data_IF_929947965473
#
_entry.id   IF_929947965473
#
_cell.length_a   1.000
_cell.length_b   1.000
_cell.length_c   1.000
_cell.angle_alpha   90.00
_cell.angle_beta   90.00
_cell.angle_gamma   90.00
#
_symmetry.space_group_name_H-M   'P 1'
#
loop_
_entity.id
_entity.type
_entity.pdbx_description
1 polymer ?
#
# COMPACT_ATOMS: atom_id res chain seq x y z
N UNK A 1 72.14 24.58 16.08
CA UNK A 1 71.31 25.48 16.80
C UNK A 1 70.42 24.15 16.45
N UNK A 2 69.26 24.28 17.67
CA UNK A 2 68.13 23.54 17.35
C UNK A 2 67.03 24.21 17.43
N UNK A 3 66.28 23.67 16.87
CA UNK A 3 64.44 24.38 16.05
C UNK A 3 63.78 23.38 16.31
N UNK A 4 62.86 23.19 17.67
CA UNK A 4 62.08 22.17 18.30
C UNK A 4 60.62 22.99 17.44
N UNK A 5 60.62 22.33 16.74
CA UNK A 5 58.65 22.65 16.42
C UNK A 5 57.75 21.41 17.04
N UNK A 6 57.20 22.16 17.91
CA UNK A 6 55.69 21.65 18.07
C UNK A 6 55.15 21.50 18.17
N UNK A 7 54.42 20.30 18.16
CA UNK A 7 52.80 19.82 17.46
C UNK A 7 52.07 20.09 18.98
N UNK A 8 51.07 20.83 19.38
CA UNK A 8 50.24 20.64 19.95
C UNK A 8 49.02 19.77 19.42
N UNK A 9 48.70 19.01 20.00
CA UNK A 9 47.87 17.98 20.43
C UNK A 9 46.49 18.34 20.45
N UNK A 10 45.57 18.34 19.56
CA UNK A 10 44.06 18.94 19.78
C UNK A 10 43.09 17.66 19.93
N UNK A 11 42.73 17.04 21.33
CA UNK A 11 42.18 16.33 21.68
C UNK A 11 40.69 16.57 21.23
N UNK A 12 40.12 15.30 20.47
CA UNK A 12 39.08 15.29 19.87
C UNK A 12 37.90 14.01 20.19
N UNK A 13 37.13 14.48 21.54
CA UNK A 13 36.23 13.50 22.08
C UNK A 13 35.82 13.02 21.12
N UNK A 14 35.77 11.03 20.43
CA UNK A 14 35.09 10.51 20.19
C UNK A 14 34.04 9.90 21.06
N UNK A 15 32.89 10.31 21.05
CA UNK A 15 31.96 9.38 22.05
C UNK A 15 31.60 8.92 21.20
N UNK A 16 32.56 7.12 21.21
CA UNK A 16 31.49 5.89 20.95
C UNK A 16 30.62 5.42 20.97
N UNK A 17 29.27 5.79 20.71
CA UNK A 17 28.12 4.99 21.03
C UNK A 17 28.47 3.40 20.82
N UNK A 18 28.46 2.62 21.32
CA UNK A 18 28.58 1.65 21.61
C UNK A 18 27.06 0.90 22.29
N UNK A 19 26.45 0.72 21.13
CA UNK A 19 24.92 -0.01 21.17
C UNK A 19 25.38 -1.35 21.15
N UNK A 20 24.78 -1.93 22.59
CA UNK A 20 24.82 -3.34 22.77
C UNK A 20 23.83 -4.08 21.74
N UNK A 21 23.95 -5.09 20.63
CA UNK A 21 23.35 -5.74 20.14
C UNK A 21 23.40 -6.82 21.32
N UNK A 22 22.24 -7.21 22.08
CA UNK A 22 22.14 -8.21 22.53
C UNK A 22 20.48 -8.78 23.36
N UNK A 23 20.28 -8.99 21.79
CA UNK A 23 18.56 -9.63 22.28
C UNK A 23 19.18 -11.14 21.84
N UNK A 24 18.82 -12.26 22.64
CA UNK A 24 19.09 -13.10 22.68
C UNK A 24 17.28 -13.98 22.01
N UNK A 25 17.11 -13.85 20.61
CA UNK A 25 16.61 -15.26 19.90
C UNK A 25 16.46 -16.09 20.85
N UNK A 26 15.17 -16.48 21.92
CA UNK A 26 15.21 -17.82 21.90
C UNK A 26 13.62 -18.23 21.66
N UNK A 27 14.40 -18.86 20.17
CA UNK A 27 13.23 -19.56 19.30
C UNK A 27 12.97 -20.79 19.68
N UNK A 28 12.56 -21.48 21.06
CA UNK A 28 12.32 -22.52 21.18
C UNK A 28 10.64 -23.32 20.93
N UNK A 29 10.46 -23.35 19.86
CA UNK A 29 9.31 -24.76 19.73
C UNK A 29 9.36 -25.27 18.25
N UNK A 30 9.66 -26.98 18.82
CA UNK A 30 9.31 -27.41 17.91
C UNK A 30 7.97 -27.02 16.60
N UNK A 31 9.05 -27.01 15.80
CA UNK A 31 7.90 -26.52 14.42
C UNK A 31 7.12 -27.47 13.74
N UNK A 32 6.10 -27.96 14.28
CA UNK A 32 5.24 -28.78 12.56
C UNK A 32 4.69 -27.79 11.47
N UNK A 33 4.67 -27.97 10.22
CA UNK A 33 4.38 -27.70 9.53
C UNK A 33 2.34 -27.37 9.46
N UNK A 34 1.75 -26.47 9.58
CA UNK A 34 0.66 -25.77 10.07
C UNK A 34 0.41 -25.32 11.59
N UNK A 35 1.35 -24.93 11.97
CA UNK A 35 1.54 -23.95 13.52
C UNK A 35 0.92 -22.49 13.11
N UNK A 36 1.12 -22.07 14.36
CA UNK A 36 0.41 -20.74 14.81
C UNK A 36 1.47 -19.80 15.45
N UNK A 37 2.00 -19.06 15.13
CA UNK A 37 2.92 -18.08 15.84
C UNK A 37 2.13 -16.92 16.55
N UNK A 38 2.41 -16.60 17.34
CA UNK A 38 1.86 -15.61 18.31
C UNK A 38 2.97 -14.19 18.95
N UNK A 39 2.74 -13.60 18.29
CA UNK A 39 2.88 -12.44 18.51
C UNK A 39 3.55 -11.96 19.45
N UNK A 40 4.54 -11.26 20.16
CA UNK A 40 4.53 -10.38 21.90
C UNK A 40 5.26 -9.08 21.94
N UNK A 41 6.81 -9.45 21.15
CA UNK A 41 7.56 -8.53 20.86
C UNK A 41 8.30 -8.48 19.79
N UNK A 42 8.41 -8.97 18.92
CA UNK A 42 9.19 -9.10 17.92
C UNK A 42 9.44 -7.29 16.88
N UNK A 43 10.72 -7.30 16.96
CA UNK A 43 11.23 -6.45 16.13
C UNK A 43 12.14 -7.06 14.76
N UNK A 44 12.53 -5.89 13.64
CA UNK A 44 13.09 -6.56 12.73
C UNK A 44 11.90 -7.42 11.28
N UNK A 45 12.37 -8.31 10.60
CA UNK A 45 11.64 -8.98 9.61
C UNK A 45 11.16 -10.40 10.27
N UNK A 46 9.75 -11.22 9.94
CA UNK A 46 9.30 -11.84 10.11
C UNK A 46 9.47 -12.97 8.95
N UNK A 47 9.53 -13.74 8.43
CA UNK A 47 10.37 -14.32 7.01
C UNK A 47 8.88 -15.98 7.14
N UNK A 48 8.26 -15.42 6.44
CA UNK A 48 7.58 -16.84 5.87
C UNK A 48 7.85 -17.59 4.62
N UNK A 49 8.44 -18.66 4.66
CA UNK A 49 8.83 -19.34 3.39
C UNK A 49 8.43 -21.10 3.56
N UNK A 50 8.57 -21.76 2.13
CA UNK A 50 8.34 -22.83 2.23
C UNK A 50 8.85 -23.72 3.34
N UNK A 51 10.25 -23.98 3.93
CA UNK A 51 10.14 -24.55 4.89
C UNK A 51 9.87 -23.82 6.16
N UNK A 52 9.48 -22.64 6.21
CA UNK A 52 8.53 -22.72 7.88
C UNK A 52 7.49 -22.87 8.19
N UNK A 53 7.64 -23.37 9.14
CA UNK A 53 6.46 -24.12 9.72
C UNK A 53 5.01 -23.54 10.28
N UNK A 54 5.24 -22.03 10.07
CA UNK A 54 3.75 -21.43 10.31
C UNK A 54 2.93 -21.04 9.09
N UNK A 55 1.67 -20.95 9.32
CA UNK A 55 0.61 -20.89 8.57
C UNK A 55 0.04 -19.47 8.71
N UNK A 56 0.31 -19.53 10.14
CA UNK A 56 -0.99 -18.18 11.16
C UNK A 56 0.32 -17.32 12.10
N UNK A 57 0.40 -16.60 11.57
CA UNK A 57 0.56 -15.63 12.27
C UNK A 57 -0.90 -14.48 13.44
N UNK A 58 -0.32 -14.67 14.62
CA UNK A 58 -1.04 -14.02 15.76
C UNK A 58 -0.75 -12.84 16.10
N UNK A 59 -1.37 -11.75 16.36
CA UNK A 59 -0.87 -9.85 16.86
C UNK A 59 -1.94 -9.93 17.96
N UNK A 60 -1.76 -10.57 19.44
CA UNK A 60 -2.76 -9.92 20.40
C UNK A 60 -3.08 -8.34 20.22
N UNK A 61 -4.14 -8.60 21.11
CA UNK A 61 -4.27 -7.41 21.36
C UNK A 61 -3.46 -6.73 22.50
N UNK A 62 -3.46 -5.01 21.96
CA UNK A 62 -3.05 -3.97 22.87
C UNK A 62 -1.38 -4.28 22.70
N UNK A 63 -0.55 -4.51 21.35
CA UNK A 63 0.54 -5.11 20.83
C UNK A 63 0.61 -4.31 19.61
N UNK A 64 1.74 -3.76 20.25
CA UNK A 64 2.27 -3.56 19.04
C UNK A 64 3.30 -4.06 18.60
N UNK A 65 3.50 -4.75 17.25
CA UNK A 65 4.64 -5.33 16.58
C UNK A 65 5.71 -4.42 15.77
N UNK A 66 6.99 -3.90 16.15
CA UNK A 66 8.18 -3.60 15.28
C UNK A 66 8.85 -4.39 14.14
N UNK A 67 7.89 -4.89 13.52
CA UNK A 67 8.17 -5.84 12.73
C UNK A 67 7.70 -5.88 11.02
N UNK A 68 8.30 -6.00 10.26
CA UNK A 68 7.75 -6.59 8.63
C UNK A 68 7.45 -7.75 8.74
N UNK A 69 6.54 -8.66 7.98
CA UNK A 69 6.67 -9.78 7.78
C UNK A 69 6.30 -10.21 5.93
N UNK A 70 7.43 -10.71 6.41
CA UNK A 70 7.83 -11.77 4.13
C UNK A 70 7.22 -12.77 4.29
N UNK A 71 6.57 -12.81 3.10
CA UNK A 71 6.25 -14.21 2.53
C UNK A 71 7.11 -14.30 1.62
N UNK A 72 7.90 -14.95 1.14
CA UNK A 72 8.83 -15.56 0.43
C UNK A 72 8.59 -16.55 -0.72
N UNK A 73 9.27 -16.02 -2.08
CA UNK A 73 9.26 -16.74 -3.23
C UNK A 73 9.55 -18.31 -2.75
N UNK A 74 8.14 -19.43 -3.48
CA UNK A 74 8.52 -21.00 -3.10
C UNK A 74 7.59 -21.38 -2.03
N UNK A 75 6.95 -20.60 -1.28
CA UNK A 75 5.79 -20.83 -0.83
C UNK A 75 4.46 -20.70 -1.26
N UNK A 76 3.82 -22.42 -1.37
CA UNK A 76 2.90 -22.81 -2.29
C UNK A 76 1.51 -22.36 -0.88
N UNK A 77 1.86 -23.19 0.11
CA UNK A 77 0.75 -23.31 1.39
C UNK A 77 0.01 -21.76 1.61
N UNK A 78 -0.74 -21.82 2.29
CA UNK A 78 -2.21 -20.47 2.26
C UNK A 78 -1.50 -19.80 3.89
N UNK A 79 -1.58 -18.62 4.10
CA UNK A 79 -1.06 -17.48 5.01
C UNK A 79 -2.14 -17.01 6.07
N UNK A 80 -2.65 -17.02 6.82
CA UNK A 80 -3.34 -16.15 7.95
C UNK A 80 -2.38 -15.48 8.79
N UNK A 81 -2.93 -13.97 8.61
CA UNK A 81 -2.17 -13.10 9.66
C UNK A 81 -3.43 -12.39 9.92
N UNK A 82 -3.81 -12.29 11.56
CA UNK A 82 -4.70 -11.43 11.98
C UNK A 82 -4.27 -11.19 13.58
N UNK A 83 -5.04 -9.82 13.61
CA UNK A 83 -5.16 -9.43 14.84
C UNK A 83 -6.15 -10.11 15.85
N UNK A 84 -6.39 -9.81 16.85
CA UNK A 84 -7.49 -10.19 17.86
C UNK A 84 -8.38 -8.95 18.18
N UNK A 85 -7.85 -8.09 17.67
CA UNK A 85 -8.70 -6.68 18.22
C UNK A 85 -8.01 -5.66 16.55
N UNK A 86 -8.96 -5.65 15.80
CA UNK A 86 -8.54 -4.36 14.98
C UNK A 86 -7.60 -2.78 15.17
N UNK A 87 -8.16 -2.60 16.03
CA UNK A 87 -7.63 -0.96 16.92
C UNK A 87 -6.08 -1.18 17.69
N UNK A 88 -6.26 -2.23 18.51
CA UNK A 88 -5.55 -2.51 19.54
C UNK A 88 -3.71 -3.62 18.60
N UNK A 89 -4.37 -4.41 18.07
CA UNK A 89 -3.01 -5.32 17.32
C UNK A 89 -2.39 -4.69 16.22
N UNK A 90 -1.48 -3.97 16.49
CA UNK A 90 -0.82 -2.80 15.16
C UNK A 90 0.61 -4.06 14.79
N UNK A 91 0.48 -3.45 13.32
CA UNK A 91 2.26 -3.57 12.65
C UNK A 91 2.71 -2.64 12.80
N UNK A 92 3.92 -2.22 13.48
CA UNK A 92 4.08 -1.37 12.60
C UNK A 92 6.12 -1.08 12.77
N UNK A 93 6.76 -1.39 11.20
CA UNK A 93 7.69 -2.12 11.12
C UNK A 93 9.04 -1.45 11.96
N UNK A 94 9.10 -0.15 11.98
CA UNK A 94 9.65 1.10 12.57
C UNK A 94 9.21 1.66 13.52
N UNK A 95 8.15 0.75 14.27
CA UNK A 95 7.54 1.46 15.38
C UNK A 95 6.64 1.97 14.72
N UNK A 96 6.21 3.27 16.24
CA UNK A 96 5.37 4.32 15.95
C UNK A 96 5.95 5.92 15.53
N UNK A 97 7.32 5.45 15.28
CA UNK A 97 7.72 6.94 15.77
C UNK A 97 9.57 6.84 14.86
N UNK A 98 9.58 5.64 14.03
CA UNK A 98 10.92 5.56 13.22
C UNK A 98 10.47 5.86 12.15
N UNK A 99 11.55 6.40 11.06
CA UNK A 99 11.62 6.35 9.76
C UNK A 99 12.70 5.28 9.10
N UNK A 100 12.74 5.04 7.85
CA UNK A 100 13.95 4.69 7.40
C UNK A 100 13.89 4.78 5.86
N UNK A 101 14.59 3.79 4.79
CA UNK A 101 15.25 4.70 3.76
C UNK A 101 13.99 4.99 2.90
N UNK A 102 14.07 5.93 2.29
CA UNK A 102 13.16 7.18 1.64
C UNK A 102 13.41 6.39 0.65
N UNK A 103 14.78 6.50 -0.10
CA UNK A 103 14.92 6.35 -1.64
C UNK A 103 14.57 4.82 -1.78
N UNK A 104 14.76 3.75 -0.84
CA UNK A 104 14.47 2.50 -1.67
C UNK A 104 13.73 2.34 -2.71
N UNK A 105 13.98 1.66 -4.21
CA UNK A 105 12.75 1.71 -5.12
C UNK A 105 13.15 0.13 -5.43
N UNK A 106 12.44 -0.28 -6.61
CA UNK A 106 12.16 -1.28 -7.19
C UNK A 106 12.09 -3.12 -6.03
N UNK A 107 12.61 -4.11 -6.00
CA UNK A 107 12.70 -5.01 -5.03
C UNK A 107 12.96 -4.44 -3.76
N UNK A 108 13.96 -3.69 -3.67
CA UNK A 108 14.48 -3.64 -2.16
C UNK A 108 13.45 -2.45 -1.51
N UNK A 109 12.97 -1.19 -2.07
CA UNK A 109 11.81 -0.85 -1.85
C UNK A 109 10.90 -1.58 -1.19
N UNK A 110 10.18 -2.53 -2.52
CA UNK A 110 8.61 -3.44 -2.04
C UNK A 110 8.88 -4.11 -1.09
N UNK A 111 9.92 -4.60 -0.77
CA UNK A 111 10.61 -5.47 0.39
C UNK A 111 10.59 -4.51 2.26
N UNK A 112 10.19 -3.30 1.75
CA UNK A 112 9.95 -2.33 3.33
C UNK A 112 8.44 -2.14 3.42
N UNK A 113 7.62 -2.63 2.79
CA UNK A 113 6.27 -2.85 2.82
C UNK A 113 5.81 -3.63 4.86
N UNK A 114 5.19 -3.23 5.73
CA UNK A 114 4.58 -4.10 6.51
C UNK A 114 4.25 -5.13 6.07
N UNK A 115 3.54 -5.88 5.54
CA UNK A 115 3.19 -6.71 4.60
C UNK A 115 3.72 -7.33 3.02
N UNK A 116 4.76 -8.15 3.11
CA UNK A 116 5.09 -8.31 1.63
C UNK A 116 4.86 -9.53 1.29
N UNK A 117 4.54 -10.03 0.26
CA UNK A 117 4.37 -11.84 -0.34
C UNK A 117 4.65 -11.43 -1.70
N UNK A 118 5.20 -12.43 -1.73
CA UNK A 118 6.12 -12.83 -3.26
C UNK A 118 5.84 -14.41 -3.63
N UNK A 119 4.80 -15.11 -3.13
CA UNK A 119 4.18 -16.82 -3.32
C UNK A 119 3.03 -16.80 -4.08
N UNK A 120 2.86 -18.53 -4.04
CA UNK A 120 1.77 -18.79 -5.23
C UNK A 120 1.13 -19.33 -3.91
N UNK A 121 0.05 -18.34 -3.41
CA UNK A 121 -0.50 -19.01 -2.33
C UNK A 121 -1.45 -18.00 -1.59
N UNK A 122 -2.14 -17.99 -0.97
CA UNK A 122 -3.14 -16.92 -0.06
C UNK A 122 -2.98 -16.32 0.73
N UNK A 123 -2.80 -15.32 1.01
CA UNK A 123 -2.60 -14.71 1.98
C UNK A 123 -3.63 -14.01 2.73
N UNK A 124 -4.15 -14.24 3.21
CA UNK A 124 -5.51 -13.68 4.03
C UNK A 124 -5.28 -13.10 5.25
N UNK A 125 -5.70 -11.63 5.55
CA UNK A 125 -4.97 -10.82 6.45
C UNK A 125 -6.48 -9.65 7.29
N UNK A 126 -6.35 -10.02 8.04
CA UNK A 126 -8.04 -9.63 9.07
C UNK A 126 -7.54 -8.98 10.60
N UNK A 127 -8.33 -8.18 11.05
CA UNK A 127 -8.76 -7.49 12.17
C UNK A 127 -7.24 -6.93 12.60
N UNK A 128 -6.33 -6.32 12.21
CA UNK A 128 -5.17 -5.55 12.63
C UNK A 128 -5.30 -4.20 12.37
N UNK A 129 -4.49 -3.55 12.22
CA UNK A 129 -3.96 -1.92 11.75
C UNK A 129 -2.54 -1.75 11.76
N UNK A 130 -1.93 -1.57 10.06
CA UNK A 130 -1.26 -1.30 9.76
C UNK A 130 -0.99 0.19 10.13
N UNK A 131 0.41 0.66 10.42
CA UNK A 131 0.56 1.89 11.15
C UNK A 131 1.92 2.45 10.59
N UNK A 132 2.30 3.78 9.77
CA UNK A 132 3.62 4.17 9.79
C UNK A 132 4.17 3.05 9.04
N UNK A 133 4.02 2.41 7.94
CA UNK A 133 4.58 1.63 6.82
C UNK A 133 5.78 2.33 6.10
N UNK A 134 6.76 2.04 5.28
CA UNK A 134 7.95 2.48 5.34
C UNK A 134 7.73 2.82 4.00
N UNK A 135 7.03 1.71 3.01
CA UNK A 135 6.63 1.86 1.75
C UNK A 135 5.21 1.37 1.48
N UNK A 136 4.94 0.23 1.06
CA UNK A 136 3.09 -0.22 1.42
C UNK A 136 3.22 -0.79 2.19
N UNK A 137 1.85 -0.69 2.78
CA UNK A 137 0.90 -1.27 3.75
C UNK A 137 1.04 -3.04 3.23
N UNK A 138 0.37 -3.43 2.83
CA UNK A 138 0.22 -4.76 1.87
C UNK A 138 0.39 -4.33 0.18
N UNK A 139 1.23 -5.47 0.17
CA UNK A 139 1.54 -5.59 -1.38
C UNK A 139 2.15 -7.00 -1.66
N UNK A 140 1.40 -7.71 -2.08
CA UNK A 140 1.70 -9.00 -3.47
C UNK A 140 2.23 -8.79 -4.40
N UNK A 141 3.11 -9.48 -4.75
CA UNK A 141 4.28 -8.81 -5.86
C UNK A 141 4.09 -9.27 -7.24
N UNK A 142 3.40 -10.53 -7.04
CA UNK A 142 3.02 -11.41 -8.14
C UNK A 142 1.56 -11.79 -8.69
N UNK A 143 1.53 -11.83 -10.09
CA UNK A 143 -0.20 -12.15 -10.26
C UNK A 143 -0.89 -13.60 -9.36
N UNK A 144 0.23 -14.35 -8.99
CA UNK A 144 -0.03 -15.23 -8.15
C UNK A 144 -0.44 -15.60 -7.03
N UNK A 145 -0.12 -14.34 -5.99
CA UNK A 145 0.28 -14.43 -4.81
C UNK A 145 -1.52 -13.45 -4.24
N UNK A 146 -2.70 -14.04 -3.80
CA UNK A 146 -3.53 -13.70 -3.68
C UNK A 146 -3.75 -13.65 -2.47
N UNK A 147 -4.35 -11.85 -2.41
CA UNK A 147 -4.24 -11.21 -1.02
C UNK A 147 -6.02 -10.81 -0.42
N UNK A 148 -5.95 -11.58 0.48
CA UNK A 148 -7.88 -11.18 0.74
C UNK A 148 -7.47 -10.47 2.20
N UNK A 149 -8.31 -9.38 2.28
CA UNK A 149 -7.82 -8.68 3.35
C UNK A 149 -9.46 -7.82 3.82
N UNK A 150 -9.66 -8.38 4.91
CA UNK A 150 -10.94 -8.41 5.70
C UNK A 150 -10.36 -7.20 6.92
N UNK A 151 -11.54 -6.38 6.91
CA UNK A 151 -11.49 -5.71 9.12
C UNK A 151 -10.55 -5.03 9.31
N UNK A 152 -9.63 -4.57 8.25
CA UNK A 152 -8.19 -3.78 9.24
C UNK A 152 -8.05 -1.79 8.28
N UNK A 153 -6.86 -1.60 9.08
CA UNK A 153 -6.76 0.05 9.38
C UNK A 153 -5.39 -0.05 8.55
N UNK A 154 -5.07 0.72 7.56
CA UNK A 154 -4.05 0.90 6.66
C UNK A 154 -3.85 2.57 7.04
N UNK A 155 -3.04 2.89 8.28
CA UNK A 155 -2.96 4.07 8.38
C UNK A 155 -1.37 5.12 7.98
N UNK A 156 -0.88 6.23 7.14
CA UNK A 156 0.13 6.58 7.18
C UNK A 156 0.68 7.44 8.81
N UNK A 157 -0.56 7.81 8.87
CA UNK A 157 0.02 8.92 10.27
C UNK A 157 -0.40 7.70 11.35
N UNK A 158 0.90 8.49 12.62
CA UNK A 158 1.03 7.58 13.87
C UNK A 158 -0.11 8.05 14.51
N UNK A 159 -1.03 8.69 14.73
CA UNK A 159 -2.18 9.12 14.93
C UNK A 159 -3.37 10.03 14.25
N UNK A 160 -4.58 10.06 14.37
CA UNK A 160 -5.44 10.35 13.72
C UNK A 160 -4.89 12.14 13.43
N UNK A 161 -4.82 13.30 14.56
CA UNK A 161 -4.36 14.21 14.33
C UNK A 161 -2.64 14.72 14.40
N UNK A 162 -1.58 13.54 13.78
CA UNK A 162 -0.38 13.36 14.40
C UNK A 162 0.10 14.16 13.13
N UNK A 163 0.80 14.71 12.63
CA UNK A 163 1.97 15.06 11.60
C UNK A 163 2.51 14.03 10.44
N UNK A 164 2.08 14.09 9.44
CA UNK A 164 2.59 13.07 8.25
C UNK A 164 3.63 12.74 8.19
N UNK A 165 4.12 11.36 8.33
CA UNK A 165 4.86 11.23 7.66
C UNK A 165 5.08 11.38 5.81
N UNK A 166 5.39 12.30 5.57
CA UNK A 166 5.21 12.81 4.33
C UNK A 166 5.99 12.16 3.07
N UNK A 167 6.09 10.92 3.14
CA UNK A 167 6.71 10.05 2.64
C UNK A 167 5.99 9.59 1.12
N UNK A 168 6.70 10.09 0.29
CA UNK A 168 5.96 9.42 -1.03
C UNK A 168 6.21 7.96 -0.84
N UNK A 169 5.40 7.29 -1.60
CA UNK A 169 5.27 5.35 -1.60
C UNK A 169 5.00 4.90 -0.77
N UNK A 170 3.83 5.21 0.39
CA UNK A 170 3.22 4.78 1.74
C UNK A 170 2.05 4.17 0.85
N UNK A 171 2.02 3.82 0.22
CA UNK A 171 0.90 2.75 -0.31
C UNK A 171 -0.02 2.21 0.30
N UNK A 172 -1.53 1.97 -0.38
CA UNK A 172 -2.03 0.88 0.77
C UNK A 172 -2.08 -0.26 0.57
N UNK A 173 -3.30 -0.66 -0.69
CA UNK A 173 -3.10 -2.39 -1.07
C UNK A 173 -2.79 -2.52 -2.19
N UNK A 174 -1.86 -3.46 -2.92
CA UNK A 174 -2.11 -4.15 -3.74
C UNK A 174 -1.65 -5.59 -3.60
N UNK A 175 -1.95 -6.40 -4.99
CA UNK A 175 -1.86 -8.17 -5.34
C UNK A 175 -2.46 -8.56 -6.65
N UNK A 176 -2.02 -9.85 -5.60
CA UNK A 176 -2.13 -10.76 -7.56
C UNK A 176 -3.84 -10.69 -7.85
N UNK A 177 -3.80 -11.53 -8.93
CA UNK A 177 -5.27 -11.97 -9.46
C UNK A 177 -6.42 -12.25 -8.31
N UNK A 178 -7.71 -11.86 -8.56
CA UNK A 178 -8.35 -12.23 -7.52
C UNK A 178 -8.13 -11.30 -6.20
N UNK A 179 -7.78 -10.58 -6.16
CA UNK A 179 -7.15 -10.29 -4.70
C UNK A 179 -8.26 -9.17 -3.97
N UNK A 180 -8.58 -8.88 -2.75
CA UNK A 180 -9.69 -8.15 -2.35
C UNK A 180 -9.32 -7.41 -0.99
N UNK A 181 -9.70 -6.30 -0.63
CA UNK A 181 -10.40 -5.43 0.71
C UNK A 181 -11.50 -5.35 1.03
N UNK A 182 -11.89 -5.68 2.08
CA UNK A 182 -13.14 -5.01 2.45
C UNK A 182 -13.26 -4.68 3.93
N UNK A 183 -14.44 -3.99 4.26
CA UNK A 183 -14.49 -3.68 5.44
C UNK A 183 -13.83 -2.68 6.07
N UNK A 184 -12.75 -1.87 5.65
CA UNK A 184 -11.43 -1.23 5.77
C UNK A 184 -11.41 0.02 5.61
N UNK A 185 -10.76 0.37 6.59
CA UNK A 185 -10.30 2.48 6.23
C UNK A 185 -8.56 2.35 5.90
N UNK A 186 -8.31 3.33 5.23
CA UNK A 186 -7.14 3.63 4.29
C UNK A 186 -6.81 4.82 5.03
N UNK A 187 -5.92 5.68 5.22
CA UNK A 187 -4.95 6.64 5.00
C UNK A 187 -3.76 6.83 4.28
N UNK A 188 -3.80 7.15 3.46
CA UNK A 188 -2.33 6.74 2.59
C UNK A 188 -1.97 8.20 2.08
N UNK A 189 -0.35 8.01 1.90
CA UNK A 189 0.04 9.71 1.24
C UNK A 189 -0.31 9.28 -0.26
N UNK A 190 0.04 7.95 -0.96
CA UNK A 190 0.26 7.57 -1.91
C UNK A 190 -0.78 6.94 -2.76
N UNK A 191 -0.68 5.99 -3.76
CA UNK A 191 -1.71 5.28 -4.00
C UNK A 191 -2.73 3.86 -2.97
N UNK A 192 -4.16 4.33 -2.65
CA UNK A 192 -4.65 3.97 -1.79
C UNK A 192 -4.55 2.16 -2.72
N UNK A 193 -5.09 1.82 -3.59
CA UNK A 193 -5.01 0.55 -3.87
C UNK A 193 -4.77 0.54 -5.36
N UNK A 194 -4.02 -0.03 -5.93
CA UNK A 194 -3.46 -0.88 -6.54
C UNK A 194 -4.03 -1.65 -7.55
N UNK A 195 -4.66 -1.15 -8.31
CA UNK A 195 -5.87 -2.14 -9.42
C UNK A 195 -4.84 -2.69 -10.71
N UNK A 196 -3.89 -3.32 -10.12
CA UNK A 196 -3.22 -3.65 -11.92
C UNK A 196 -3.31 -5.15 -12.33
N UNK A 197 -3.72 -5.88 -11.16
CA UNK A 197 -4.29 -7.38 -12.26
C UNK A 197 -5.69 -7.52 -12.69
N UNK A 198 -5.95 -8.61 -13.19
CA UNK A 198 -7.12 -9.39 -13.36
C UNK A 198 -8.29 -9.28 -12.06
N UNK A 199 -9.47 -8.51 -12.06
CA UNK A 199 -10.40 -8.46 -11.00
C UNK A 199 -9.71 -8.89 -9.50
N UNK A 200 -9.83 -7.01 -9.36
CA UNK A 200 -9.83 -7.17 -7.88
C UNK A 200 -11.18 -6.89 -7.61
N UNK A 201 -11.47 -7.01 -6.03
CA UNK A 201 -12.46 -6.38 -5.14
C UNK A 201 -12.44 -5.57 -4.30
N UNK A 202 -12.84 -4.46 -4.23
CA UNK A 202 -12.99 -3.81 -2.95
C UNK A 202 -14.39 -3.07 -2.16
N UNK A 203 -14.66 -3.70 -1.34
CA UNK A 203 -15.92 -3.48 -0.75
C UNK A 203 -16.36 -2.74 0.58
N UNK A 204 -17.12 -2.01 0.45
CA UNK A 204 -17.29 -1.39 2.05
C UNK A 204 -15.68 -0.44 2.41
N UNK A 205 -14.44 0.02 2.17
CA UNK A 205 -13.57 0.39 2.14
C UNK A 205 -14.05 2.08 1.72
N UNK A 206 -13.48 3.02 3.35
CA UNK A 206 -13.57 4.28 3.33
C UNK A 206 -12.01 4.99 3.07
N UNK A 207 -11.34 5.43 2.25
CA UNK A 207 -10.08 6.25 1.75
C UNK A 207 -9.90 7.30 1.93
N UNK A 208 -8.96 8.07 2.80
CA UNK A 208 -8.62 9.58 2.71
C UNK A 208 -7.63 9.84 2.05
N UNK A 209 -7.73 10.32 0.96
CA UNK A 209 -6.84 10.47 0.02
C UNK A 209 -6.07 12.20 0.21
N UNK A 210 -5.05 11.93 0.38
CA UNK A 210 -4.00 12.69 1.06
C UNK A 210 -3.21 13.32 -0.18
N UNK A 211 -2.20 13.78 -0.66
CA UNK A 211 -1.51 15.02 -1.44
C UNK A 211 -1.76 13.57 -2.87
N UNK A 212 -0.65 12.63 -2.49
CA UNK A 212 -0.19 12.26 -3.88
C UNK A 212 -1.11 10.62 -3.92
N UNK A 213 -0.40 9.96 -5.15
CA UNK A 213 -0.79 8.22 -6.04
C UNK A 213 -2.13 9.16 -6.18
N UNK A 214 -2.84 8.38 -6.22
CA UNK A 214 -4.58 7.67 -6.41
C UNK A 214 -5.20 7.28 -5.60
N UNK A 215 -6.28 7.28 -4.99
CA UNK A 215 -7.36 6.24 -4.14
C UNK A 215 -7.23 5.08 -5.05
N UNK A 216 -7.62 4.66 -6.37
CA UNK A 216 -7.88 3.94 -7.73
C UNK A 216 -6.63 3.78 -8.36
N UNK A 217 -5.38 3.50 -8.89
CA UNK A 217 -4.48 3.40 -9.91
C UNK A 217 -4.39 2.62 -10.40
N UNK A 218 -4.82 2.62 -11.75
CA UNK A 218 -4.46 1.39 -12.61
C UNK A 218 -3.46 1.18 -13.33
N UNK A 219 -1.99 1.94 -13.00
CA UNK A 219 -1.02 1.47 -13.25
C UNK A 219 -0.20 3.12 -13.92
N UNK A 220 1.27 2.67 -13.45
CA UNK A 220 2.28 3.34 -14.00
C UNK A 220 2.97 2.56 -15.29
N UNK A 221 2.46 1.66 -15.95
CA UNK A 221 2.54 1.22 -16.77
C UNK A 221 2.76 -0.25 -16.56
N UNK A 222 3.08 -1.49 -17.64
CA UNK A 222 3.30 -2.74 -17.58
C UNK A 222 2.33 -3.46 -17.57
N UNK A 223 1.14 -3.10 -17.65
CA UNK A 223 -0.17 -4.24 -17.32
C UNK A 223 -1.12 -4.29 -18.58
N UNK A 224 -1.22 -5.23 -19.29
CA UNK A 224 -2.24 -5.41 -20.56
C UNK A 224 -4.04 -5.10 -19.78
N UNK A 225 -4.21 -5.51 -18.55
CA UNK A 225 -5.52 -5.22 -18.29
C UNK A 225 -5.68 -5.14 -16.69
N UNK A 226 -6.60 -4.52 -16.34
CA UNK A 226 -7.15 -4.28 -14.99
C UNK A 226 -8.35 -4.36 -14.86
N UNK A 227 -9.12 -5.07 -13.76
CA UNK A 227 -10.78 -4.83 -13.41
C UNK A 227 -10.96 -4.50 -12.33
N UNK A 228 -11.66 -3.38 -11.88
CA UNK A 228 -11.69 -3.27 -10.31
C UNK A 228 -13.28 -3.47 -10.33
N UNK A 229 -13.99 -4.31 -8.88
CA UNK A 229 -15.07 -4.14 -9.12
C UNK A 229 -15.41 -3.63 -7.44
N UNK A 230 -16.12 -2.45 -7.40
CA UNK A 230 -16.91 -1.43 -6.36
C UNK A 230 -18.14 -1.74 -5.73
N UNK A 231 -18.15 -3.17 -4.37
CA UNK A 231 -19.16 -3.74 -4.02
C UNK A 231 -19.31 -2.75 -2.91
N UNK A 232 -20.83 -3.10 -2.32
CA UNK A 232 -21.26 -2.01 -1.21
C UNK A 232 -21.01 -0.58 -1.34
N UNK A 233 -21.13 0.19 -0.09
CA UNK A 233 -20.49 1.46 -0.13
C UNK A 233 -19.31 1.90 0.07
N UNK A 234 -18.92 2.26 -0.78
CA UNK A 234 -17.11 2.51 -1.08
C UNK A 234 -17.20 4.62 -0.73
N UNK A 235 -16.36 4.72 -0.30
CA UNK A 235 -16.26 6.01 0.26
C UNK A 235 -14.39 6.90 -0.03
N UNK A 236 -14.26 7.44 -0.73
CA UNK A 236 -13.13 8.60 -1.06
C UNK A 236 -13.50 9.75 -0.39
N UNK A 237 -12.82 10.31 0.22
CA UNK A 237 -12.77 11.58 1.17
C UNK A 237 -11.67 12.04 0.97
N UNK A 238 -11.46 13.20 -0.05
CA UNK A 238 -10.01 14.04 -0.10
C UNK A 238 -9.95 15.13 0.77
N UNK A 239 -8.91 14.88 1.25
CA UNK A 239 -7.74 15.64 2.51
C UNK A 239 -6.81 16.13 2.24
N UNK A 240 -7.06 16.97 1.16
CA UNK A 240 -6.00 18.53 0.82
C UNK A 240 -6.22 18.70 -0.28
N UNK A 241 -5.37 19.75 -0.41
CA UNK A 241 -5.57 20.96 -1.52
C UNK A 241 -5.14 21.22 -2.70
N UNK A 242 -3.85 20.23 -3.03
CA UNK A 242 -3.41 20.10 -4.24
C UNK A 242 -2.99 18.55 -4.53
N UNK A 243 -3.72 18.25 -5.56
CA UNK A 243 -3.77 16.81 -5.75
C UNK A 243 -2.93 16.61 -6.70
N UNK A 244 -1.97 15.22 -6.79
CA UNK A 244 -1.19 14.68 -7.66
C UNK A 244 -1.98 13.70 -8.88
N UNK A 245 -3.17 13.48 -8.65
CA UNK A 245 -3.72 12.18 -9.25
C UNK A 245 -5.47 12.24 -9.03
N UNK A 246 -6.32 12.22 -9.25
CA UNK A 246 -7.66 12.26 -9.10
C UNK A 246 -8.28 10.83 -8.64
N UNK A 247 -9.09 10.82 -8.46
CA UNK A 247 -9.92 9.39 -7.60
C UNK A 247 -9.53 7.94 -8.48
N UNK A 248 -10.04 8.15 -9.57
CA UNK A 248 -9.22 7.10 -10.25
C UNK A 248 -8.23 7.39 -11.48
N UNK A 249 -7.29 6.88 -11.25
CA UNK A 249 -5.99 7.09 -11.69
C UNK A 249 -5.19 6.17 -12.85
N UNK A 250 -4.70 6.68 -14.04
CA UNK A 250 -3.85 6.20 -14.97
C UNK A 250 -2.61 7.11 -15.24
N UNK A 251 -1.37 6.62 -14.79
CA UNK A 251 -0.38 7.50 -15.22
C UNK A 251 0.30 7.01 -16.61
N UNK A 252 0.17 6.04 -17.22
CA UNK A 252 0.96 5.56 -18.04
C UNK A 252 0.92 4.21 -18.95
N UNK A 253 0.33 4.20 -20.42
CA UNK A 253 0.33 3.15 -21.39
C UNK A 253 1.55 2.20 -21.95
N UNK A 254 2.04 1.22 -21.60
CA UNK A 254 3.67 0.78 -22.65
C UNK A 254 2.99 0.08 -24.17
N UNK A 255 1.98 0.44 -24.18
CA UNK A 255 1.32 0.16 -25.27
C UNK A 255 -0.25 0.17 -25.75
N UNK A 256 -0.51 0.57 -26.76
CA UNK A 256 -2.12 0.93 -27.75
C UNK A 256 -2.86 -0.75 -26.91
N UNK A 257 -4.35 -0.38 -27.19
CA UNK A 257 -5.45 -1.46 -26.96
C UNK A 257 -5.36 -1.81 -25.46
N UNK A 258 -4.74 -1.17 -24.40
CA UNK A 258 -5.05 -1.88 -23.14
C UNK A 258 -6.27 -1.17 -22.74
N UNK A 259 -7.07 -2.06 -22.27
CA UNK A 259 -8.40 -2.09 -21.00
C UNK A 259 -8.35 -2.03 -19.81
N UNK A 260 -9.20 -1.04 -18.87
CA UNK A 260 -9.44 -1.09 -17.89
C UNK A 260 -10.67 -0.74 -17.64
N UNK A 261 -10.98 -1.53 -16.11
CA UNK A 261 -13.03 -1.67 -16.51
C UNK A 261 -13.09 -1.53 -15.11
N UNK A 262 -13.94 -1.03 -14.56
CA UNK A 262 -14.59 -0.16 -12.69
C UNK A 262 -15.93 -0.91 -13.12
N UNK A 263 -16.09 -1.89 -12.10
CA UNK A 263 -17.49 -2.32 -12.25
C UNK A 263 -18.30 -2.13 -10.84
N UNK A 264 -19.37 -0.89 -11.00
CA UNK A 264 -20.32 -0.43 -9.79
C UNK A 264 -20.97 -0.62 -9.69
N UNK A 265 -20.92 -1.69 -8.48
CA UNK A 265 -21.91 -2.95 -7.72
C UNK A 265 -22.61 -2.36 -6.72
N UNK A 266 -21.70 -1.15 -6.24
CA UNK A 266 -22.51 -0.41 -4.67
C UNK A 266 -22.47 0.55 -4.95
N UNK A 267 -22.99 1.65 -3.65
CA UNK A 267 -22.79 3.54 -3.81
C UNK A 267 -21.09 3.10 -3.99
N UNK A 268 -20.82 4.64 -4.61
CA UNK A 268 -20.09 5.43 -4.49
C UNK A 268 -19.72 6.30 -3.99
N UNK A 269 -18.91 6.78 -3.05
CA UNK A 269 -19.12 8.53 -2.17
C UNK A 269 -17.82 8.94 -2.50
N UNK A 270 -17.78 10.44 -3.28
CA UNK A 270 -16.99 11.22 -3.15
C UNK A 270 -16.95 12.45 -2.62
N UNK A 271 -16.39 12.81 -1.62
CA UNK A 271 -16.57 14.28 -0.58
C UNK A 271 -15.32 14.39 -0.27
N UNK A 272 -15.50 15.82 0.32
CA UNK A 272 -14.16 16.96 0.19
C UNK A 272 -13.94 16.86 1.93
N UNK A 273 -12.84 16.54 2.63
CA UNK A 273 -12.95 17.56 3.90
C UNK A 273 -13.10 19.01 4.22
N UNK A 274 -13.76 19.30 5.50
CA UNK A 274 -13.61 20.81 5.85
C UNK A 274 -12.24 21.29 4.92
N UNK A 275 -12.42 22.65 4.59
CA UNK A 275 -11.22 23.36 4.19
C UNK A 275 -10.38 22.57 2.67
N UNK A 276 -10.36 21.44 2.21
CA UNK A 276 -10.00 20.87 1.21
C UNK A 276 -10.25 21.42 -0.25
N UNK A 277 -9.86 20.90 -1.36
CA UNK A 277 -10.10 21.13 -2.58
C UNK A 277 -10.66 19.49 -2.74
N UNK A 278 -11.75 19.39 -4.14
CA UNK A 278 -12.09 18.30 -4.74
C UNK A 278 -11.20 17.72 -5.70
N UNK A 279 -10.65 16.64 -5.76
CA UNK A 279 -10.19 16.00 -7.28
C UNK A 279 -10.68 15.57 -7.99
N UNK A 280 -9.69 15.60 -9.27
CA UNK A 280 -10.14 15.09 -10.04
C UNK A 280 -11.33 13.48 -10.13
N UNK A 281 -12.25 12.95 -10.80
CA UNK A 281 -12.87 11.87 -10.56
C UNK A 281 -11.80 11.08 -11.45
N UNK A 282 -11.51 11.62 -12.50
CA UNK A 282 -10.68 10.68 -13.40
C UNK A 282 -9.40 11.83 -14.11
N UNK A 283 -8.45 10.84 -13.78
CA UNK A 283 -6.90 11.40 -14.39
C UNK A 283 -6.42 10.33 -15.27
N UNK A 284 -6.10 11.13 -16.31
CA UNK A 284 -4.64 10.18 -17.62
C UNK A 284 -3.94 10.83 -17.67
N UNK A 285 -2.52 10.27 -17.83
CA UNK A 285 -1.29 10.85 -17.72
C UNK A 285 -0.87 11.15 -16.45
N UNK A 286 0.99 11.69 -16.59
CA UNK A 286 1.86 12.68 -15.52
C UNK A 286 1.27 13.73 -15.48
N UNK A 287 1.36 14.82 -14.44
CA UNK A 287 1.06 15.79 -14.31
C UNK A 287 2.65 17.09 -15.21
N UNK A 288 3.61 16.34 -15.47
CA UNK A 288 4.75 17.01 -15.71
C UNK A 288 5.87 15.81 -16.38
N UNK A 289 5.85 14.83 -16.60
CA UNK A 289 6.56 13.75 -17.24
C UNK A 289 5.94 13.47 -18.51
N UNK A 290 6.27 13.31 -20.04
CA UNK A 290 5.77 13.77 -21.10
C UNK A 290 6.16 11.93 -21.91
N UNK A 291 6.73 11.50 -21.14
CA UNK A 291 7.03 9.75 -21.27
C UNK A 291 5.86 8.81 -20.59
N UNK A 292 5.22 9.65 -19.46
CA UNK A 292 4.20 9.10 -18.76
C UNK A 292 2.81 9.47 -19.28
N UNK A 293 2.28 8.89 -20.51
CA UNK A 293 1.02 9.00 -21.23
C UNK A 293 0.57 8.04 -21.40
N UNK A 294 -1.16 8.68 -21.25
CA UNK A 294 -1.94 7.41 -22.03
C UNK A 294 -2.24 7.52 -23.24
N UNK A 295 -2.76 6.82 -24.47
CA UNK A 295 -2.39 6.84 -25.67
C UNK A 295 -3.16 5.56 -26.12
N UNK A 296 -4.19 5.49 -26.88
CA UNK A 296 -4.75 4.54 -27.51
C UNK A 296 -5.08 3.83 -26.96
N UNK A 297 -5.84 3.69 -25.86
CA UNK A 297 -6.36 3.28 -24.33
C UNK A 297 -7.44 3.25 -23.98
N UNK A 298 -8.36 2.34 -23.53
CA UNK A 298 -9.96 2.13 -23.21
C UNK A 298 -10.37 2.06 -21.44
N UNK A 299 -10.80 2.75 -21.32
CA UNK A 299 -11.63 2.52 -19.74
C UNK A 299 -13.20 2.56 -20.07
N UNK A 300 -13.50 1.39 -19.52
CA UNK A 300 -15.01 1.20 -19.39
C UNK A 300 -15.22 1.21 -17.84
N UNK A 301 -16.62 2.08 -17.69
CA UNK A 301 -16.97 2.45 -16.77
C UNK A 301 -18.71 1.65 -16.81
N UNK A 302 -19.22 0.35 -16.04
CA UNK A 302 -20.65 0.01 -16.02
C UNK A 302 -20.86 -0.62 -14.62
N UNK A 303 -21.90 -0.75 -14.44
CA UNK A 303 -22.78 -1.29 -12.96
C UNK A 303 -23.79 0.19 -12.35
N UNK A 304 -24.91 -0.32 -12.03
CA UNK A 304 -26.08 0.01 -11.78
C UNK A 304 -26.15 1.51 -10.47
N UNK A 305 -24.78 1.46 -10.12
CA UNK A 305 -24.60 3.31 -9.45
C UNK A 305 -23.04 3.66 -10.28
N UNK A 306 -22.89 3.23 -11.55
CA UNK A 306 -21.63 3.74 -11.88
C UNK A 306 -21.66 5.28 -11.94
N UNK A 307 -20.29 5.70 -11.72
CA UNK A 307 -20.09 7.42 -12.10
C UNK A 307 -19.51 8.15 -13.80
N UNK A 308 -20.29 8.85 -14.05
CA UNK A 308 -20.30 8.57 -15.43
C UNK A 308 -18.48 9.49 -15.47
N UNK A 309 -18.07 9.45 -16.83
CA UNK A 309 -17.15 10.19 -17.27
C UNK A 309 -17.61 11.49 -17.82
N UNK A 310 -17.14 12.93 -17.71
CA UNK A 310 -17.73 14.44 -17.95
C UNK A 310 -16.19 15.03 -18.13
N UNK A 311 -16.39 15.91 -18.84
CA UNK A 311 -15.37 17.08 -18.81
C UNK A 311 -14.94 17.42 -17.71
N UNK A 312 -16.12 18.40 -16.93
CA UNK A 312 -15.84 18.41 -15.19
C UNK A 312 -15.31 17.89 -14.44
N UNK A 313 -15.39 16.46 -14.57
CA UNK A 313 -14.53 15.08 -13.45
C UNK A 313 -13.53 14.64 -14.16
N UNK A 314 -13.06 14.80 -15.52
CA UNK A 314 -12.19 13.78 -15.98
C UNK A 314 -10.93 15.27 -16.63
N UNK A 315 -9.85 14.49 -16.36
CA UNK A 315 -8.56 15.55 -16.64
C UNK A 315 -7.49 14.77 -17.64
N UNK A 316 -7.45 15.02 -18.81
CA UNK A 316 -6.68 14.64 -19.48
C UNK A 316 -4.72 15.39 -19.14
N UNK A 317 -3.82 14.80 -19.35
CA UNK A 317 -2.88 15.53 -18.76
C UNK A 317 -1.67 15.43 -20.03
N UNK A 318 -0.95 16.20 -20.43
CA UNK A 318 0.37 16.49 -21.35
C UNK A 318 -0.16 15.77 -22.70
N UNK A 319 0.22 14.64 -23.37
CA UNK A 319 -0.50 13.82 -24.63
C UNK A 319 -1.43 12.74 -24.48
N UNK A 320 -1.77 12.83 -23.25
CA UNK A 320 -2.47 11.49 -23.16
C UNK A 320 -4.17 11.79 -23.66
N UNK A 321 -4.65 10.46 -23.72
CA UNK A 321 -5.96 10.19 -24.26
C UNK A 321 -6.38 9.26 -24.15
N UNK A 322 -7.25 9.00 -23.35
CA UNK A 322 -7.92 7.37 -23.30
C UNK A 322 -9.51 7.34 -23.93
N UNK A 323 -10.21 6.56 -24.35
CA UNK A 323 -11.21 6.02 -24.92
C UNK A 323 -11.66 5.71 -23.35
N UNK A 324 -13.25 6.42 -22.66
CA UNK A 324 -13.63 6.44 -21.96
C UNK A 324 -15.40 5.67 -22.02
N UNK A 325 -15.73 4.80 -22.08
CA UNK A 325 -17.18 4.19 -22.07
C UNK A 325 -17.86 4.42 -20.99
N UNK A 326 -18.71 5.21 -21.19
CA UNK A 326 -19.87 5.23 -20.19
C UNK A 326 -21.00 3.77 -20.13
N UNK A 327 -20.87 3.21 -19.35
CA UNK A 327 -21.85 1.76 -20.06
C UNK A 327 -23.48 2.42 -19.65
N UNK A 328 -24.24 1.96 -19.81
CA UNK A 328 -25.76 2.08 -19.57
C UNK A 328 -26.07 2.48 -18.96
N UNK A 329 -25.81 2.35 -17.42
CA UNK A 329 -26.30 2.72 -16.25
C UNK A 329 -25.19 3.78 -15.82
N UNK A 330 -24.93 4.36 -16.44
CA UNK A 330 -23.44 5.05 -16.22
C UNK A 330 -24.29 6.93 -15.98
N UNK A 331 -25.08 7.63 -14.82
CA UNK A 331 -25.31 8.66 -15.26
C UNK A 331 -24.41 9.34 -14.16
#
# INVERSE_FOLDING_TARGET
>A
MIGLYSHTEAIMNKITKYTALTGLLTMSTLANAGGTLTLSNQTGTIVIDDNNDYDEIVIPENKTIQANIHILKGRTNDVVIRGNNRSTSILAPNGLWGESQEDAKGTAGKKLSTIYADCNCTVSISNLTSRNPEKFHILGDTDNTLMLVDNVNLYTRIAANSDVHHHHTTDGFGGGVGSSIRYSNIDTFDDSIKVYRTEMTVENVHITHNEFGAPYQFGWGGFDYAKLILKGSNTVKDNHSSYRHGVFAWVSTNQTGYVRKVDYRGAFNHTVAAGKSRSKLYTFGHLSNTNLTVSGATLNLFGGQCKASTNSNTEFRLTSNANITNGTYCN
#
